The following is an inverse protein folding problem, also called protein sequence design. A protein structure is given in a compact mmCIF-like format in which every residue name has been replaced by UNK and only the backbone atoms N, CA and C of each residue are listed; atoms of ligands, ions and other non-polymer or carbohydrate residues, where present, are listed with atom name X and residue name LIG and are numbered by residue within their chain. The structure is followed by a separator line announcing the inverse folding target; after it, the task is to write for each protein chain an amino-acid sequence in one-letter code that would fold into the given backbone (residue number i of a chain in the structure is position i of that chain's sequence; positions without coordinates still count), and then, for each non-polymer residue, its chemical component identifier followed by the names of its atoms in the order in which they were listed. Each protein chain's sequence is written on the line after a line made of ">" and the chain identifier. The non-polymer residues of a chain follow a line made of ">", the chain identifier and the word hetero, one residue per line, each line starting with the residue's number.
data_IF_788585954213
#
_entry.id   IF_788585954213
#
_cell.length_a   1.000
_cell.length_b   1.000
_cell.length_c   1.000
_cell.angle_alpha   90.00
_cell.angle_beta   90.00
_cell.angle_gamma   90.00
#
_symmetry.space_group_name_H-M   'P 1'
#
loop_
_entity.id
_entity.type
_entity.pdbx_description
1 polymer ?
#
# COMPACT_ATOMS: atom_id res chain seq x y z
N UNK A 1 -9.26 -48.73 30.78
CA UNK A 1 -8.74 -47.27 30.74
C UNK A 1 -7.04 -47.05 30.20
N UNK A 2 -7.05 -47.01 28.73
CA UNK A 2 -5.52 -46.48 28.10
C UNK A 2 -6.09 -44.84 27.84
N UNK A 3 -5.15 -43.95 28.67
CA UNK A 3 -4.67 -42.93 27.90
C UNK A 3 -4.22 -42.44 26.55
N UNK A 4 -4.45 -42.08 25.63
CA UNK A 4 -3.66 -41.93 24.21
C UNK A 4 -3.36 -40.82 24.33
N UNK A 5 -2.10 -40.22 24.69
CA UNK A 5 -1.78 -38.82 24.49
C UNK A 5 -1.54 -38.65 23.01
N UNK A 6 -3.07 -37.72 22.28
CA UNK A 6 -2.07 -36.98 21.05
C UNK A 6 -1.29 -35.86 21.21
N UNK A 7 0.17 -36.20 20.96
CA UNK A 7 0.97 -34.74 20.76
C UNK A 7 0.74 -34.08 19.46
N UNK A 8 0.39 -32.99 19.66
CA UNK A 8 0.42 -32.21 18.54
C UNK A 8 1.52 -31.46 18.71
N UNK A 9 2.03 -32.58 17.28
CA UNK A 9 3.50 -31.86 16.65
C UNK A 9 3.46 -30.64 15.92
N UNK A 10 3.67 -29.80 16.84
CA UNK A 10 3.63 -28.04 15.79
C UNK A 10 4.91 -27.99 15.06
N UNK A 11 4.95 -28.71 13.67
CA UNK A 11 5.82 -28.39 12.97
C UNK A 11 6.00 -27.22 12.60
N UNK A 12 7.14 -26.67 13.62
CA UNK A 12 7.96 -25.52 12.72
C UNK A 12 8.72 -25.69 11.52
N UNK A 13 7.87 -25.12 10.55
CA UNK A 13 8.99 -25.16 9.43
C UNK A 13 9.51 -24.17 8.72
N UNK A 14 10.61 -24.43 9.44
CA UNK A 14 11.60 -23.53 9.15
C UNK A 14 11.59 -23.45 7.75
N UNK A 15 10.43 -22.62 6.77
CA UNK A 15 10.89 -22.00 5.60
C UNK A 15 11.81 -21.18 5.40
N UNK A 16 12.86 -21.26 5.36
CA UNK A 16 14.22 -20.45 4.67
C UNK A 16 13.55 -20.38 3.12
N UNK A 17 12.79 -18.77 3.32
CA UNK A 17 12.03 -18.16 2.26
C UNK A 17 13.47 -17.58 1.79
N UNK A 18 13.81 -17.91 0.48
CA UNK A 18 14.99 -17.24 0.23
C UNK A 18 14.13 -16.42 -0.93
N UNK A 19 13.61 -15.46 -0.50
CA UNK A 19 13.64 -14.08 -0.93
C UNK A 19 14.54 -13.40 -0.66
N UNK A 20 14.99 -12.93 -2.21
CA UNK A 20 16.29 -11.82 -2.04
C UNK A 20 15.56 -10.52 -0.91
N UNK A 21 16.38 -10.28 0.53
CA UNK A 21 16.21 -9.63 1.46
C UNK A 21 16.11 -7.99 1.36
N UNK A 22 15.51 -6.94 1.41
CA UNK A 22 15.09 -5.88 0.76
C UNK A 22 14.26 -5.77 -0.29
N UNK A 23 13.71 -6.43 -0.67
CA UNK A 23 13.14 -6.28 -1.98
C UNK A 23 11.49 -6.60 -1.03
N UNK A 24 10.31 -6.72 -2.45
CA UNK A 24 9.23 -7.17 -1.99
C UNK A 24 8.88 -8.41 -1.54
N UNK A 25 8.99 -8.86 -0.28
CA UNK A 25 8.31 -9.78 0.50
C UNK A 25 7.07 -10.52 0.44
N UNK A 26 7.59 -11.46 -0.53
CA UNK A 26 5.68 -12.62 -0.54
C UNK A 26 5.34 -12.55 1.13
N UNK A 27 4.22 -12.31 1.35
CA UNK A 27 3.19 -12.63 2.57
C UNK A 27 2.50 -13.81 2.03
N UNK A 28 2.44 -14.61 3.44
CA UNK A 28 1.78 -15.73 3.13
C UNK A 28 0.60 -16.15 2.96
N UNK A 29 0.33 -16.91 1.99
CA UNK A 29 -1.31 -17.08 1.14
C UNK A 29 -1.87 -17.87 2.12
N UNK A 30 -1.96 -18.50 3.28
CA UNK A 30 -2.82 -19.89 3.87
C UNK A 30 -2.77 -19.85 5.32
N UNK A 31 -1.69 -19.04 5.80
CA UNK A 31 -1.53 -18.92 7.17
C UNK A 31 -1.02 -17.40 7.76
N UNK A 32 -1.86 -16.66 8.66
CA UNK A 32 -1.21 -14.96 8.98
C UNK A 32 0.43 -15.45 9.76
N UNK A 33 1.53 -15.05 8.63
CA UNK A 33 2.84 -15.34 9.28
C UNK A 33 3.09 -13.79 9.14
N UNK A 34 3.52 -12.85 10.52
CA UNK A 34 3.83 -12.14 10.62
C UNK A 34 4.85 -12.08 10.33
N UNK A 35 5.69 -11.09 9.55
CA UNK A 35 7.23 -10.97 9.72
C UNK A 35 7.59 -9.39 9.67
N UNK A 36 8.37 -9.41 10.98
CA UNK A 36 8.44 -8.28 11.54
C UNK A 36 9.77 -7.36 10.85
N UNK A 37 9.99 -6.01 10.80
CA UNK A 37 10.90 -4.79 10.11
C UNK A 37 12.24 -4.59 10.96
N UNK A 38 13.14 -4.83 10.27
CA UNK A 38 14.20 -3.95 11.79
C UNK A 38 13.80 -2.34 11.97
N UNK A 39 14.82 -2.15 12.59
CA UNK A 39 14.70 -0.83 13.58
C UNK A 39 15.84 -0.80 12.50
N UNK A 40 16.73 -0.65 11.87
CA UNK A 40 17.64 -0.44 10.80
C UNK A 40 17.44 -0.66 9.68
N UNK A 41 17.13 0.36 9.11
CA UNK A 41 16.35 0.41 8.28
C UNK A 41 17.27 -0.61 6.84
N UNK A 42 18.34 -0.19 6.92
CA UNK A 42 19.98 -0.98 6.17
C UNK A 42 19.69 -2.80 6.14
N UNK A 43 19.22 -2.77 7.03
CA UNK A 43 18.83 -4.53 7.50
C UNK A 43 17.14 -5.17 7.68
N UNK A 44 16.53 -3.63 6.92
CA UNK A 44 15.04 -4.31 6.82
C UNK A 44 14.56 -4.76 5.78
N UNK A 45 13.95 -6.22 6.09
CA UNK A 45 13.23 -7.08 5.21
C UNK A 45 12.55 -6.53 3.86
N UNK A 46 12.19 -5.21 4.35
CA UNK A 46 10.82 -4.40 3.99
C UNK A 46 11.37 -3.60 3.16
N UNK A 47 12.39 -3.07 3.44
CA UNK A 47 12.75 -1.28 2.92
C UNK A 47 13.45 -1.33 1.47
N UNK A 48 12.86 -0.86 0.62
CA UNK A 48 13.35 -0.34 -0.82
C UNK A 48 14.08 1.02 -0.34
N UNK A 49 15.54 0.79 -0.79
CA UNK A 49 16.33 2.33 -0.90
C UNK A 49 16.34 2.99 -1.86
N UNK A 50 15.51 3.90 -1.53
CA UNK A 50 15.46 5.44 -2.85
C UNK A 50 16.28 6.48 -2.63
N UNK A 51 15.99 6.97 -3.61
CA UNK A 51 17.11 8.32 -3.33
C UNK A 51 16.27 9.35 -3.81
N UNK A 52 15.83 10.17 -2.48
CA UNK A 52 14.71 11.00 -2.63
C UNK A 52 15.23 12.66 -3.94
N UNK A 53 16.34 12.53 -3.87
CA UNK A 53 16.90 13.24 -5.04
C UNK A 53 15.83 13.16 -6.34
N UNK A 54 16.29 12.06 -6.53
CA UNK A 54 15.96 11.33 -8.07
C UNK A 54 14.77 10.64 -8.07
N UNK A 55 13.76 11.66 -7.08
CA UNK A 55 12.20 11.75 -7.23
C UNK A 55 11.57 12.38 -8.21
N UNK A 56 11.07 12.10 -9.36
CA UNK A 56 10.15 13.62 -10.43
C UNK A 56 9.06 13.17 -9.39
N UNK A 57 8.92 14.40 -9.08
CA UNK A 57 7.35 14.80 -8.33
C UNK A 57 6.84 15.68 -8.86
N UNK A 58 5.29 15.86 -9.37
CA UNK A 58 4.33 16.21 -9.74
C UNK A 58 3.18 17.46 -9.25
N UNK A 59 3.50 16.99 -7.93
CA UNK A 59 2.67 18.05 -7.19
C UNK A 59 3.52 17.94 -5.72
N UNK A 60 3.72 19.23 -5.32
CA UNK A 60 4.40 19.34 -4.12
C UNK A 60 3.44 20.24 -3.58
N UNK A 61 2.79 19.82 -2.04
CA UNK A 61 2.00 21.14 -1.21
C UNK A 61 2.96 21.86 -0.73
N UNK A 62 2.57 23.22 -0.90
CA UNK A 62 3.31 24.26 -0.11
C UNK A 62 2.44 24.81 1.15
N UNK A 63 2.79 24.45 2.68
CA UNK A 63 1.96 24.84 3.77
C UNK A 63 0.96 24.89 3.68
N UNK A 64 0.39 25.68 4.84
CA UNK A 64 0.44 25.97 6.48
C UNK A 64 1.32 25.32 6.97
N UNK A 65 1.79 25.77 8.34
CA UNK A 65 2.83 26.12 8.64
C UNK A 65 4.29 25.81 8.79
N UNK A 66 5.41 25.60 8.10
CA UNK A 66 6.68 25.63 8.37
C UNK A 66 6.73 24.63 8.14
N UNK A 67 6.98 23.00 7.62
CA UNK A 67 7.63 22.05 6.90
C UNK A 67 7.00 21.01 6.12
N UNK A 68 7.91 21.30 5.03
CA UNK A 68 7.42 20.62 3.83
C UNK A 68 6.78 18.95 3.82
N UNK A 69 5.28 19.03 3.05
CA UNK A 69 4.03 18.19 3.37
C UNK A 69 3.90 17.96 2.20
N UNK A 70 2.91 16.54 1.46
CA UNK A 70 3.84 15.67 0.71
C UNK A 70 3.97 15.83 -0.49
N UNK A 71 4.57 14.52 -1.11
CA UNK A 71 5.19 14.34 -2.37
C UNK A 71 4.40 13.42 -3.16
N UNK A 72 3.75 13.85 -4.86
CA UNK A 72 3.18 13.25 -5.28
C UNK A 72 4.41 12.80 -6.35
N UNK A 73 4.91 11.96 -5.95
CA UNK A 73 5.88 10.93 -7.10
C UNK A 73 5.58 10.30 -8.03
N UNK A 74 5.64 11.31 -9.32
CA UNK A 74 5.54 10.66 -10.48
C UNK A 74 6.36 9.30 -11.03
N UNK A 75 7.49 9.62 -10.55
CA UNK A 75 8.50 8.25 -10.66
C UNK A 75 9.43 8.21 -9.24
N UNK A 76 9.82 6.91 -8.93
CA UNK A 76 10.90 6.40 -8.03
C UNK A 76 11.45 5.77 -8.58
N UNK A 77 12.74 5.96 -8.19
CA UNK A 77 13.92 4.94 -8.45
C UNK A 77 14.57 4.25 -7.18
N UNK A 78 14.36 3.06 -6.91
CA UNK A 78 14.42 2.37 -5.92
C UNK A 78 15.79 1.21 -6.08
N UNK A 79 16.38 0.65 -5.27
CA UNK A 79 17.40 -0.20 -5.04
C UNK A 79 16.84 -1.30 -4.04
N UNK A 80 16.83 -2.32 -4.01
CA UNK A 80 16.69 -3.46 -3.60
C UNK A 80 18.28 -4.12 -3.29
N UNK A 81 18.40 -4.37 -1.20
CA UNK A 81 19.34 -4.98 -0.98
C UNK A 81 19.27 -6.06 -0.24
N UNK A 82 20.06 -6.44 -0.26
CA UNK A 82 20.40 -7.65 0.67
C UNK A 82 20.82 -7.19 2.29
N UNK A 83 20.33 -7.79 3.31
CA UNK A 83 20.69 -7.51 4.07
C UNK A 83 21.71 -7.88 5.33
N UNK A 84 22.24 -9.13 4.81
CA UNK A 84 23.50 -9.71 5.02
C UNK A 84 24.84 -8.92 4.58
N UNK A 85 24.89 -8.85 2.81
CA UNK A 85 25.73 -7.78 2.31
C UNK A 85 25.73 -6.66 2.18
N UNK A 86 24.94 -5.62 2.32
CA UNK A 86 24.21 -4.76 1.76
C UNK A 86 24.49 -4.50 0.43
N UNK A 87 24.71 -5.40 -0.60
CA UNK A 87 25.02 -5.22 -1.67
C UNK A 87 23.15 -4.72 -2.75
N UNK A 88 23.55 -4.20 -3.63
CA UNK A 88 22.18 -4.01 -4.39
C UNK A 88 21.76 -5.27 -4.94
N UNK A 89 20.97 -6.05 -4.87
CA UNK A 89 20.53 -7.27 -5.51
C UNK A 89 19.08 -7.01 -6.47
N UNK A 90 18.67 -5.59 -6.44
CA UNK A 90 18.10 -5.27 -8.40
C UNK A 90 17.68 -4.03 -7.97
N UNK A 91 17.68 -3.33 -9.11
CA UNK A 91 17.04 -1.80 -9.13
C UNK A 91 15.29 -1.83 -9.89
N UNK A 92 14.43 -1.27 -9.57
CA UNK A 92 13.64 -0.75 -10.30
C UNK A 92 13.19 0.72 -10.33
N UNK A 93 12.00 1.12 -10.84
CA UNK A 93 11.34 2.04 -11.02
C UNK A 93 9.88 2.28 -10.85
N UNK A 94 9.05 2.48 -9.68
CA UNK A 94 7.87 2.89 -9.65
C UNK A 94 7.53 3.54 -10.38
N UNK A 95 6.35 3.77 -11.26
CA UNK A 95 5.92 4.61 -12.35
C UNK A 95 4.61 5.01 -11.84
N UNK A 96 4.42 5.78 -11.49
CA UNK A 96 2.83 6.57 -11.18
C UNK A 96 1.85 6.35 -12.44
N UNK A 97 0.72 5.70 -12.31
CA UNK A 97 -0.37 5.40 -12.81
C UNK A 97 -1.90 6.32 -12.79
N UNK A 98 -1.90 6.07 -10.83
CA UNK A 98 -3.11 6.78 -10.40
C UNK A 98 -2.66 7.24 -8.93
N UNK A 99 -3.47 7.99 -8.68
CA UNK A 99 -3.74 8.14 -7.40
C UNK A 99 -4.75 9.35 -6.96
N UNK A 100 -4.93 8.50 -5.28
CA UNK A 100 -6.01 8.91 -4.68
C UNK A 100 -5.81 9.75 -3.32
N UNK A 101 -6.36 11.16 -2.74
CA UNK A 101 -6.09 11.63 -1.51
C UNK A 101 -7.72 11.57 -1.29
N UNK A 102 -7.54 11.04 0.36
CA UNK A 102 -8.54 10.81 1.21
C UNK A 102 -8.43 12.24 2.31
N UNK A 103 -8.67 13.32 1.98
CA UNK A 103 -8.49 14.33 3.01
C UNK A 103 -9.34 14.28 4.29
N UNK A 104 -9.03 14.34 5.70
CA UNK A 104 -9.90 14.64 6.54
C UNK A 104 -10.50 13.38 7.25
N UNK A 105 -9.64 12.17 7.19
CA UNK A 105 -10.54 11.07 7.52
C UNK A 105 -10.66 11.04 8.97
N UNK A 106 -11.61 10.15 8.84
CA UNK A 106 -12.29 10.57 10.14
C UNK A 106 -11.86 8.66 11.40
N UNK A 107 -11.82 9.14 12.49
CA UNK A 107 -11.60 8.21 13.38
C UNK A 107 -12.15 8.76 14.67
N UNK A 108 -13.01 7.69 15.26
CA UNK A 108 -13.83 8.36 16.50
C UNK A 108 -15.23 9.16 16.25
N UNK A 109 -15.35 9.57 14.86
CA UNK A 109 -15.83 10.92 14.73
C UNK A 109 -15.25 12.06 14.49
N UNK A 110 -13.69 12.34 14.93
CA UNK A 110 -12.67 13.72 14.58
C UNK A 110 -11.74 13.17 13.20
N UNK A 111 -11.90 14.23 12.57
CA UNK A 111 -11.13 14.36 11.39
C UNK A 111 -9.08 14.38 12.26
N UNK A 112 -8.67 13.40 11.81
CA UNK A 112 -7.04 12.99 12.40
C UNK A 112 -5.73 13.28 11.01
N UNK A 113 -6.22 13.30 10.19
CA UNK A 113 -5.65 13.16 9.07
C UNK A 113 -5.75 12.87 7.64
N UNK A 114 -4.33 12.98 6.24
CA UNK A 114 -4.87 12.34 5.52
C UNK A 114 -4.47 11.28 4.64
N UNK A 115 -5.38 10.67 4.14
CA UNK A 115 -4.31 9.03 3.37
C UNK A 115 -4.33 9.32 1.77
N UNK A 116 -3.14 9.48 1.53
CA UNK A 116 -2.99 8.80 0.03
C UNK A 116 -2.83 7.65 -0.45
N UNK A 117 -3.44 7.40 -1.30
CA UNK A 117 -3.57 6.17 -2.32
C UNK A 117 -3.11 6.31 -3.55
N UNK A 118 -1.94 5.52 -3.67
CA UNK A 118 -1.30 5.16 -5.43
C UNK A 118 -1.54 3.87 -5.85
N UNK A 119 -1.65 3.86 -7.28
CA UNK A 119 -1.22 2.55 -8.18
C UNK A 119 0.11 2.87 -9.05
N UNK A 120 1.36 2.54 -8.45
CA UNK A 120 2.63 2.23 -9.73
C UNK A 120 2.64 0.89 -10.38
N UNK A 121 3.32 1.33 -11.22
CA UNK A 121 3.37 0.05 -12.43
C UNK A 121 5.13 -0.38 -12.10
N UNK A 122 5.63 -1.39 -11.08
CA UNK A 122 7.26 -1.57 -11.51
C UNK A 122 7.78 -1.82 -12.74
N UNK A 123 8.68 -1.13 -13.24
CA UNK A 123 9.59 -1.42 -14.42
C UNK A 123 10.30 -3.20 -14.09
N UNK A 124 10.16 -3.52 -13.11
CA UNK A 124 10.89 -4.81 -13.07
C UNK A 124 10.31 -6.12 -13.76
N UNK A 125 9.31 -6.04 -13.30
CA UNK A 125 7.99 -7.09 -13.43
C UNK A 125 6.99 -6.56 -14.11
N UNK A 126 6.65 -5.56 -14.39
CA UNK A 126 5.20 -4.52 -14.53
C UNK A 126 4.20 -4.90 -14.12
N UNK A 127 4.36 -5.71 -12.70
CA UNK A 127 3.30 -5.85 -11.81
C UNK A 127 2.77 -4.19 -11.34
N UNK A 128 1.51 -4.37 -11.08
CA UNK A 128 0.87 -3.30 -10.25
C UNK A 128 1.87 -3.56 -8.49
N UNK A 129 1.47 -2.43 -8.26
CA UNK A 129 2.29 -1.98 -6.58
C UNK A 129 1.21 -0.79 -6.17
N UNK A 130 0.20 -0.84 -5.12
CA UNK A 130 -0.71 -0.23 -4.45
C UNK A 130 0.85 0.35 -3.24
N UNK A 131 0.32 1.59 -3.06
CA UNK A 131 0.73 2.31 -2.05
C UNK A 131 0.18 3.17 -1.58
N UNK A 132 0.40 3.03 0.24
CA UNK A 132 -0.41 3.83 1.06
C UNK A 132 0.44 4.78 1.58
N UNK A 133 -0.25 5.81 2.06
CA UNK A 133 1.13 7.11 3.16
C UNK A 133 -0.30 7.77 3.56
N UNK A 134 0.42 7.70 5.04
CA UNK A 134 -0.81 8.41 5.83
C UNK A 134 -0.13 9.34 6.67
N UNK A 135 -1.04 10.92 6.66
CA UNK A 135 -0.30 11.98 7.35
C UNK A 135 -1.37 12.58 8.60
N UNK A 136 -0.74 12.49 9.85
CA UNK A 136 -1.54 12.90 10.61
C UNK A 136 -1.33 14.33 11.26
N UNK A 137 -2.29 15.00 11.91
CA UNK A 137 -2.12 16.40 12.91
C UNK A 137 -2.10 17.32 11.70
N UNK A 138 -2.79 17.20 10.70
CA UNK A 138 -2.96 18.18 9.75
C UNK A 138 -3.89 19.87 10.60
N UNK A 139 -3.40 20.92 9.99
CA UNK A 139 -4.15 21.56 10.17
C UNK A 139 -5.66 21.95 10.80
N UNK A 140 -6.38 22.10 11.43
CA UNK A 140 -7.56 21.83 12.01
C UNK A 140 -8.01 20.07 12.29
N UNK A 141 -6.93 19.80 12.14
CA UNK A 141 -7.41 17.89 12.79
C UNK A 141 -6.96 17.31 13.79
N UNK A 142 -7.64 16.63 14.49
CA UNK A 142 -6.71 15.96 15.96
C UNK A 142 -5.29 15.57 16.29
N UNK A 143 -5.10 16.25 17.26
CA UNK A 143 -3.38 16.26 17.70
C UNK A 143 -3.25 15.10 18.59
N UNK A 144 -3.62 14.28 18.83
CA UNK A 144 -3.78 13.14 19.72
C UNK A 144 -3.87 12.01 18.90
N UNK A 145 -4.23 11.55 17.87
CA UNK A 145 -4.58 10.56 16.70
C UNK A 145 -2.63 9.81 16.77
N UNK A 146 -3.24 8.24 16.41
CA UNK A 146 -2.31 7.28 17.00
C UNK A 146 -3.26 6.57 15.50
N UNK A 147 -1.83 6.06 15.08
CA UNK A 147 -2.60 4.75 13.93
C UNK A 147 -1.64 3.49 14.26
N UNK A 148 -1.57 2.46 14.62
CA UNK A 148 -0.57 1.15 15.24
C UNK A 148 -0.56 0.70 14.18
N UNK A 149 -2.13 0.34 13.22
CA UNK A 149 -2.28 -0.17 11.66
C UNK A 149 -2.84 0.48 11.09
N UNK A 150 -2.51 0.10 9.61
CA UNK A 150 -3.02 0.69 8.32
C UNK A 150 -3.02 -0.65 7.82
N UNK A 151 -4.61 -0.72 7.28
CA UNK A 151 -4.79 -2.36 6.06
C UNK A 151 -4.76 -1.58 5.10
N UNK A 152 -4.78 -2.82 4.28
CA UNK A 152 -5.36 -3.21 2.69
C UNK A 152 -6.19 -4.38 2.56
N UNK A 153 -7.55 -3.90 1.49
CA UNK A 153 -8.42 -4.97 1.31
C UNK A 153 -8.25 -5.13 -0.17
N UNK A 154 -9.56 -5.83 -0.32
CA UNK A 154 -9.73 -6.30 -1.68
C UNK A 154 -8.58 -7.27 -2.86
N UNK A 155 -7.89 -7.94 -1.46
CA UNK A 155 -6.93 -8.74 -1.95
C UNK A 155 -7.08 -10.10 -2.22
N UNK A 156 -8.70 -10.92 -2.58
CA UNK A 156 -9.49 -11.54 -2.72
C UNK A 156 -10.77 -11.09 -3.56
N UNK A 157 -11.08 -12.01 -4.69
CA UNK A 157 -12.06 -11.56 -6.15
C UNK A 157 -12.26 -13.12 -6.31
N UNK A 158 -13.54 -13.02 -5.91
CA UNK A 158 -14.73 -14.62 -6.30
C UNK A 158 -14.04 -15.75 -6.27
N UNK A 159 -13.32 -15.77 -4.50
CA UNK A 159 -12.41 -16.55 -3.94
C UNK A 159 -11.43 -16.42 -4.74
N UNK A 160 -10.67 -15.95 -5.55
CA UNK A 160 -8.99 -15.98 -5.84
C UNK A 160 -8.18 -15.27 -5.15
N UNK A 161 -7.62 -15.40 -4.24
CA UNK A 161 -6.61 -14.76 -3.43
C UNK A 161 -6.04 -14.38 -4.71
N UNK A 162 -5.32 -13.09 -4.51
CA UNK A 162 -4.55 -11.85 -4.94
C UNK A 162 -2.78 -12.53 -4.11
N UNK A 163 -1.96 -12.13 -5.03
CA UNK A 163 -0.79 -12.19 -4.68
C UNK A 163 -0.63 -11.01 -3.75
N UNK A 164 0.43 -11.15 -2.86
CA UNK A 164 0.15 -10.38 -2.31
C UNK A 164 2.11 -9.77 -0.84
N UNK A 165 3.09 -8.91 -1.97
CA UNK A 165 4.43 -8.66 -1.24
C UNK A 165 4.49 -7.01 -0.56
N UNK A 166 4.82 -7.48 0.73
CA UNK A 166 4.96 -5.83 0.83
C UNK A 166 6.38 -5.45 0.85
N UNK A 167 6.39 -4.19 1.10
CA UNK A 167 7.72 -3.31 1.15
C UNK A 167 7.92 -2.07 1.41
N UNK A 168 8.49 -1.60 2.19
CA UNK A 168 8.44 0.39 1.93
C UNK A 168 9.37 0.95 2.22
N UNK A 169 9.24 2.04 1.57
CA UNK A 169 9.91 3.13 1.38
C UNK A 169 10.11 4.76 1.86
N UNK A 170 11.37 5.48 2.07
CA UNK A 170 10.91 6.38 2.69
C UNK A 170 10.58 7.44 1.16
N UNK A 171 9.49 8.50 1.39
CA UNK A 171 9.81 9.88 0.60
C UNK A 171 9.65 11.06 1.19
N UNK A 172 10.02 10.91 2.49
CA UNK A 172 10.80 12.20 3.30
C UNK A 172 11.67 11.54 4.45
N UNK A 173 12.66 12.96 4.68
CA UNK A 173 13.24 11.80 6.26
C UNK A 173 12.82 12.44 7.59
N UNK A 174 11.12 12.28 7.52
CA UNK A 174 10.74 12.38 8.38
C UNK A 174 9.39 10.90 9.06
N UNK A 175 9.87 10.35 7.65
CA UNK A 175 8.29 9.43 7.56
C UNK A 175 8.58 8.17 8.40
N UNK A 176 7.87 7.71 9.05
CA UNK A 176 8.28 6.28 10.07
C UNK A 176 8.08 5.03 9.11
N UNK A 177 8.76 4.01 9.61
CA UNK A 177 9.42 3.01 8.95
C UNK A 177 7.79 2.25 9.41
N UNK A 178 7.95 0.98 8.22
CA UNK A 178 7.01 -0.08 9.02
C UNK A 178 7.34 -0.94 9.78
N UNK A 179 6.89 -1.70 10.44
CA UNK A 179 7.12 -2.23 11.58
C UNK A 179 6.41 -4.12 11.73
N UNK A 180 5.66 -4.26 10.68
CA UNK A 180 5.67 -5.59 10.19
C UNK A 180 4.81 -5.67 9.33
N UNK A 181 4.71 -6.76 8.56
CA UNK A 181 3.44 -6.69 7.72
C UNK A 181 2.93 -8.33 7.87
N UNK A 182 1.67 -8.40 7.53
CA UNK A 182 1.07 -9.91 7.52
C UNK A 182 -0.77 -10.10 6.33
N UNK A 183 -0.81 -11.34 5.98
CA UNK A 183 -2.33 -11.43 5.87
C UNK A 183 -3.30 -11.60 6.77
N UNK A 184 -3.97 -10.38 7.73
CA UNK A 184 -4.32 -10.50 8.47
C UNK A 184 -5.27 -8.85 8.55
N UNK A 185 -6.49 -9.58 9.06
CA UNK A 185 -7.37 -8.16 9.41
C UNK A 185 -6.98 -7.79 11.28
N UNK A 186 -6.03 -8.09 11.68
CA UNK A 186 -6.21 -8.29 13.21
C UNK A 186 -4.98 -6.91 13.34
N UNK A 187 -5.75 -6.07 14.62
CA UNK A 187 -4.90 -5.14 14.77
C UNK A 187 -3.56 -5.31 15.59
N UNK A 188 -2.96 -4.00 15.78
CA UNK A 188 -2.36 -4.46 17.44
C UNK A 188 -2.68 -4.80 18.68
N UNK A 189 -2.39 -5.79 19.55
CA UNK A 189 -2.74 -6.45 20.70
C UNK A 189 -3.80 -7.31 20.35
N UNK A 190 -4.26 -7.75 18.75
CA UNK A 190 -4.92 -8.91 18.57
C UNK A 190 -4.26 -10.30 18.19
N UNK A 191 -4.71 -11.30 18.15
CA UNK A 191 -4.23 -11.99 17.95
C UNK A 191 -4.18 -12.40 16.12
N UNK A 192 -3.01 -12.40 15.42
CA UNK A 192 -3.34 -12.84 13.78
C UNK A 192 -4.21 -13.73 13.60
N UNK A 193 -5.36 -13.66 12.33
CA UNK A 193 -5.76 -14.38 12.27
C UNK A 193 -5.78 -14.74 10.96
N UNK A 194 -5.67 -15.85 9.60
CA UNK A 194 -5.36 -15.44 8.42
C UNK A 194 -6.37 -14.96 7.38
N UNK A 195 -6.74 -13.76 6.80
CA UNK A 195 -7.35 -13.31 6.22
C UNK A 195 -6.72 -13.43 4.29
N UNK A 196 -7.61 -13.93 3.89
CA UNK A 196 -7.10 -14.07 2.49
C UNK A 196 -7.53 -12.61 1.19
N UNK A 197 -8.28 -11.64 2.12
CA UNK A 197 -8.72 -10.09 1.48
C UNK A 197 -7.70 -8.92 2.27
N UNK A 198 -7.39 -9.15 3.94
CA UNK A 198 -6.70 -8.18 4.22
C UNK A 198 -5.28 -8.49 4.09
N UNK A 199 -4.09 -7.32 4.10
CA UNK A 199 -2.98 -7.27 4.14
C UNK A 199 -2.88 -6.05 5.73
N UNK A 200 -2.32 -6.43 6.48
CA UNK A 200 -2.02 -5.33 7.39
C UNK A 200 -0.41 -5.14 7.60
N UNK A 201 -0.44 -3.59 7.95
CA UNK A 201 0.63 -3.44 8.33
C UNK A 201 0.40 -2.55 9.19
N UNK A 202 2.27 -3.10 10.75
CA UNK A 202 1.72 -2.67 11.93
C UNK A 202 2.50 -1.44 11.31
N UNK A 203 2.67 -0.31 12.74
CA UNK A 203 2.94 1.00 12.42
C UNK A 203 3.13 1.54 14.02
N UNK A 204 3.36 2.92 13.97
CA UNK A 204 2.88 3.99 15.46
C UNK A 204 2.74 5.08 14.73
N UNK A 205 1.77 4.95 13.98
CA UNK A 205 2.44 6.27 13.02
C UNK A 205 1.60 7.61 14.00
N UNK A 206 2.06 8.57 15.45
CA UNK A 206 1.56 9.13 16.22
C UNK A 206 2.12 10.60 16.11
N UNK A 207 1.31 11.74 16.01
CA UNK A 207 1.41 13.04 16.38
C UNK A 207 2.51 12.99 17.60
N UNK A 208 1.78 12.61 18.91
CA UNK A 208 2.47 13.32 20.10
C UNK A 208 3.30 12.58 20.25
N UNK A 209 4.11 11.56 19.66
CA UNK A 209 5.23 11.21 19.68
C UNK A 209 6.40 11.67 18.45
N UNK A 210 6.34 12.50 17.47
CA UNK A 210 6.82 12.99 16.45
C UNK A 210 7.40 12.59 15.12
N UNK A 211 6.29 11.17 15.12
CA UNK A 211 6.35 10.38 13.82
C UNK A 211 4.88 10.68 12.88
N UNK A 212 4.71 12.02 12.95
CA UNK A 212 2.95 11.55 12.53
C UNK A 212 2.79 11.47 10.52
N UNK A 213 4.08 11.02 10.29
CA UNK A 213 4.00 10.60 8.79
C UNK A 213 4.58 9.25 8.71
N UNK A 214 3.84 8.15 8.02
CA UNK A 214 4.37 7.04 7.77
C UNK A 214 5.03 7.55 6.40
N UNK A 215 5.97 6.43 5.86
CA UNK A 215 7.05 5.58 4.49
C UNK A 215 5.55 5.39 3.88
N UNK A 216 6.07 5.38 2.69
CA UNK A 216 5.52 4.88 1.56
C UNK A 216 4.93 2.97 1.23
N UNK A 217 4.05 3.03 2.40
CA UNK A 217 4.04 1.27 2.44
C UNK A 217 3.32 0.61 1.08
N UNK A 218 3.75 -0.45 0.92
CA UNK A 218 3.76 -0.92 -0.50
C UNK A 218 3.14 -2.90 -0.44
N UNK A 219 2.17 -2.52 -1.21
CA UNK A 219 2.07 -4.20 -1.87
C UNK A 219 1.88 -4.29 -3.37
N UNK A 220 3.06 -5.00 -3.95
CA UNK A 220 2.71 -5.28 -4.95
C UNK A 220 2.20 -6.62 -5.11
N UNK A 221 1.43 -6.74 -6.32
CA UNK A 221 0.49 -8.10 -6.71
C UNK A 221 0.62 -8.49 -8.58
N UNK A 222 0.30 -9.86 -8.05
CA UNK A 222 -0.08 -10.07 -9.71
C UNK A 222 -1.24 -10.17 -10.33
N UNK A 223 -2.27 -8.99 -9.53
CA UNK A 223 -3.48 -8.62 -10.60
C UNK A 223 -3.10 -7.95 -11.96
N UNK A 224 -3.91 -7.38 -12.12
CA UNK A 224 -4.29 -7.30 -14.12
C UNK A 224 -4.13 -5.70 -14.08
N UNK A 225 -5.01 -5.96 -13.86
CA UNK A 225 -6.00 -4.11 -13.55
C UNK A 225 -6.30 -3.72 -11.99
N UNK A 226 -6.73 -2.72 -11.66
CA UNK A 226 -7.29 -2.34 -10.33
C UNK A 226 -8.38 -1.13 -10.60
N UNK A 227 -9.42 -1.38 -9.24
CA UNK A 227 -10.64 -0.55 -9.18
C UNK A 227 -10.36 0.18 -8.19
N UNK A 228 -11.50 1.66 -8.19
CA UNK A 228 -11.57 1.96 -6.83
C UNK A 228 -12.66 0.99 -6.22
N UNK A 229 -12.45 1.42 -4.89
CA UNK A 229 -13.73 0.03 -3.47
C UNK A 229 -13.83 1.27 -2.82
N UNK A 230 -14.96 1.44 -1.85
CA UNK A 230 -15.12 1.52 -0.58
C UNK A 230 -14.42 0.28 0.58
N UNK A 231 -14.14 1.02 1.78
CA UNK A 231 -13.26 0.93 2.46
C UNK A 231 -12.24 -0.40 2.05
N UNK A 232 -11.60 0.32 1.11
CA UNK A 232 -10.27 -0.64 0.17
C UNK A 232 -8.80 -0.31 1.03
N UNK A 233 -8.80 0.84 2.13
CA UNK A 233 -8.04 1.05 3.37
C UNK A 233 -8.54 1.60 4.80
N UNK A 234 -8.04 0.45 5.73
CA UNK A 234 -8.69 0.64 7.01
C UNK A 234 -7.33 1.26 7.91
N UNK A 235 -7.90 1.73 9.18
CA UNK A 235 -6.79 2.60 10.01
C UNK A 235 -6.99 2.19 11.28
N UNK A 236 -6.08 1.79 12.61
CA UNK A 236 -6.93 1.27 13.87
C UNK A 236 -5.71 1.96 14.72
N UNK A 237 -6.12 2.19 15.65
CA UNK A 237 -5.93 2.93 16.78
C UNK A 237 -6.55 1.58 18.18
N UNK A 238 -5.13 1.07 19.17
CA UNK A 238 -5.10 0.02 19.96
C UNK A 238 -5.33 0.35 21.13
N UNK A 239 -5.98 1.65 21.52
CA UNK A 239 -6.38 2.35 22.27
C UNK A 239 -5.59 2.21 23.96
N UNK A 240 -4.17 2.31 22.70
CA UNK A 240 -3.02 3.27 24.29
C UNK A 240 -3.65 4.21 25.12
N UNK A 241 -2.48 4.82 26.28
CA UNK A 241 -3.48 5.72 27.03
C UNK A 241 -4.67 6.08 27.60
N UNK A 242 -5.89 5.37 27.57
CA UNK A 242 -7.12 5.37 27.98
C UNK A 242 -7.68 5.79 26.77
N UNK A 243 -6.67 5.16 25.18
CA UNK A 243 -7.94 6.16 24.43
C UNK A 243 -8.91 4.98 23.81
N UNK A 244 -9.75 4.64 23.14
CA UNK A 244 -10.84 4.02 22.57
C UNK A 244 -10.03 2.91 21.54
N UNK A 245 -10.24 1.60 21.24
CA UNK A 245 -9.88 0.90 20.29
C UNK A 245 -10.88 0.98 19.05
N UNK A 246 -10.61 1.62 18.16
CA UNK A 246 -10.93 2.16 16.99
C UNK A 246 -10.66 1.60 16.20
N UNK A 247 -11.51 1.14 14.86
CA UNK A 247 -10.88 0.58 13.61
C UNK A 247 -12.13 1.43 12.24
N UNK A 248 -11.41 2.33 11.41
CA UNK A 248 -12.22 3.32 10.51
C UNK A 248 -11.68 3.04 9.51
N UNK A 249 -12.51 3.26 8.38
CA UNK A 249 -12.27 2.78 6.71
C UNK A 249 -11.81 4.14 6.11
N UNK A 250 -11.28 3.89 4.83
CA UNK A 250 -11.21 4.72 3.70
C UNK A 250 -11.81 4.12 2.58
N UNK A 251 -11.75 4.82 1.13
CA UNK A 251 -12.29 4.03 0.00
C UNK A 251 -10.71 4.53 -0.78
N UNK A 252 -10.30 3.57 -1.48
CA UNK A 252 -9.22 3.58 -2.53
C UNK A 252 -8.98 2.43 -3.68
N UNK A 253 -7.74 2.34 -3.87
CA UNK A 253 -7.69 1.35 -5.15
C UNK A 253 -7.42 -0.08 -4.76
N UNK A 254 -8.11 -1.07 -5.20
CA UNK A 254 -7.89 -2.64 -5.16
C UNK A 254 -7.30 -3.07 -6.39
N UNK A 255 -7.05 -4.70 -6.29
CA UNK A 255 -6.88 -5.16 -7.21
C UNK A 255 -8.13 -5.64 -7.96
N UNK A 256 -7.89 -6.15 -9.35
CA UNK A 256 -9.24 -7.12 -10.25
C UNK A 256 -8.30 -7.58 -10.84
N UNK A 257 -8.84 -8.59 -11.86
CA UNK A 257 -8.83 -9.24 -12.95
C UNK A 257 -10.09 -8.79 -13.78
N UNK A 258 -11.02 -8.03 -13.27
CA UNK A 258 -12.56 -7.43 -14.48
C UNK A 258 -11.29 -6.40 -15.15
N UNK A 259 -11.43 -6.67 -16.15
CA UNK A 259 -10.79 -5.34 -17.15
C UNK A 259 -11.68 -4.31 -16.59
N UNK A 260 -11.15 -2.45 -16.95
CA UNK A 260 -12.19 -1.86 -17.11
C UNK A 260 -13.31 -1.71 -18.03
N UNK A 261 -14.02 -1.87 -18.10
CA UNK A 261 -15.55 -1.63 -19.03
C UNK A 261 -15.17 -0.19 -19.55
N UNK A 262 -14.90 0.45 -20.62
CA UNK A 262 -14.89 1.56 -21.23
C UNK A 262 -16.19 2.50 -21.05
N UNK A 263 -16.32 3.56 -20.58
CA UNK A 263 -17.93 4.27 -20.36
C UNK A 263 -18.51 4.25 -21.95
N UNK A 264 -20.12 4.13 -21.82
CA UNK A 264 -20.11 4.44 -23.00
C UNK A 264 -20.12 5.67 -23.77
N UNK A 265 -19.55 6.64 -23.23
CA UNK A 265 -19.00 7.91 -24.20
C UNK A 265 -17.89 7.76 -24.51
N UNK A 266 -16.83 6.55 -24.25
CA UNK A 266 -15.64 6.09 -25.07
C UNK A 266 -15.93 5.44 -26.23
N UNK A 267 -17.14 4.97 -26.26
CA UNK A 267 -17.88 4.31 -27.00
C UNK A 267 -18.48 4.97 -28.42
N UNK A 268 -18.74 6.13 -28.05
CA UNK A 268 -19.50 6.98 -28.66
C UNK A 268 -18.88 7.87 -29.26
N UNK A 269 -17.60 7.96 -28.66
CA UNK A 269 -16.14 9.29 -29.25
C UNK A 269 -15.35 8.67 -30.46
N UNK A 270 -14.96 7.00 -30.18
CA UNK A 270 -14.35 6.15 -30.88
C UNK A 270 -15.53 6.14 -32.53
N UNK A 271 -17.13 5.92 -31.93
CA UNK A 271 -17.86 5.95 -32.82
C UNK A 271 -17.84 6.83 -33.63
N UNK A 272 -18.08 8.27 -32.94
CA UNK A 272 -17.92 9.65 -33.87
C UNK A 272 -17.00 9.78 -34.70
N UNK A 273 -15.17 9.28 -34.05
CA UNK A 273 -14.38 9.45 -34.76
C UNK A 273 -13.99 8.66 -35.83
N UNK A 274 -14.85 7.32 -36.12
CA UNK A 274 -15.19 6.49 -37.40
C UNK A 274 -15.83 7.36 -38.02
N UNK A 275 -17.30 8.02 -37.98
CA UNK A 275 -18.06 8.45 -38.36
C UNK A 275 -17.52 9.57 -39.38
N UNK A 276 -16.97 9.90 -38.20
CA UNK A 276 -16.09 11.63 -39.42
C UNK A 276 -14.91 10.98 -40.43
N UNK A 277 -13.89 9.81 -40.14
CA UNK A 277 -13.18 9.45 -41.16
C UNK A 277 -13.96 8.80 -42.18
N UNK A 278 -15.02 8.11 -42.15
CA UNK A 278 -16.27 7.56 -43.37
C UNK A 278 -16.88 8.85 -44.02
N UNK A 279 -17.22 9.81 -43.19
CA UNK A 279 -17.70 11.11 -44.24
C UNK A 279 -16.36 11.61 -44.72
N UNK A 280 -15.10 11.97 -44.49
CA UNK A 280 -13.74 12.39 -45.49
C UNK A 280 -13.66 11.72 -46.34
N UNK A 281 -13.31 9.86 -46.28
CA UNK A 281 -13.38 8.91 -46.98
C UNK A 281 -14.27 9.27 -47.94
N UNK A 282 -15.31 9.08 -48.13
CA UNK A 282 -17.11 9.87 -49.43
C UNK A 282 -16.48 10.59 -49.99
N UNK A 283 -16.12 11.71 -49.27
CA UNK A 283 -15.92 13.12 -50.15
C UNK A 283 -14.55 12.50 -50.91
N UNK A 284 -13.54 12.06 -50.64
CA UNK A 284 -12.71 11.97 -51.24
C UNK A 284 -13.10 10.90 -52.49
N UNK A 285 -13.82 10.37 -52.16
CA UNK A 285 -14.29 8.64 -54.02
C UNK A 285 -15.06 9.74 -54.80
N UNK A 286 -15.32 10.84 -54.27
CA UNK A 286 -16.36 11.66 -55.64
C UNK A 286 -16.18 12.97 -55.82
N UNK A 287 -14.55 13.36 -55.53
CA UNK A 287 -13.84 14.05 -56.16
C UNK A 287 -12.79 13.40 -57.14
#
# INVERSE_FOLDING_TARGET
>A
MKLVHVAVATVLVGASLGAAAGDFVELNKSFPLRLSASNNQLTDIYYLETNITMMTITESFQDVRNRNIPLIASSITYNARSTDTLAVTGSGTLSLLEYRLNEDVQLAGQAIGDIYDFVYRDSRDNKLVFGTRVLLGLPGQQQNAELNNVFRYGFEEDGTTFDAAAAWLFLSNFDLRLYSAARSDQGLKQMDVFDPDAVSFQSDINLSEGNPYSGLYLIKTNATYYTYADNAIGYFQAGEESQPVVKAFTGGFIPTNTAPIPEPSTYAMLLAGLGMIGVIARRRMRA
#
